data_IF_122176464435
#
_entry.id   IF_122176464435
#
_cell.length_a   1.000
_cell.length_b   1.000
_cell.length_c   1.000
_cell.angle_alpha   90.00
_cell.angle_beta   90.00
_cell.angle_gamma   90.00
#
_symmetry.space_group_name_H-M   'P 1'
#
loop_
_entity.id
_entity.type
_entity.pdbx_description
1 polymer ?
#
# COMPACT_ATOMS: atom_id res chain seq x y z
N UNK A 1 -32.63 55.06 -30.00
CA UNK A 1 -30.92 55.16 -28.55
C UNK A 1 -30.43 56.32 -28.95
N UNK A 2 -29.53 56.77 -28.13
CA UNK A 2 -28.86 57.71 -27.99
C UNK A 2 -27.02 56.60 -28.22
N UNK A 3 -26.40 57.45 -28.92
CA UNK A 3 -24.65 56.10 -29.06
C UNK A 3 -24.41 56.18 -28.00
N UNK A 4 -24.49 57.28 -26.43
CA UNK A 4 -23.76 56.82 -25.56
C UNK A 4 -24.83 55.41 -24.69
N UNK A 5 -25.86 55.26 -25.01
CA UNK A 5 -26.47 53.76 -24.37
C UNK A 5 -26.14 52.63 -25.34
N UNK A 6 -25.56 52.36 -26.17
CA UNK A 6 -24.87 51.65 -26.89
C UNK A 6 -23.53 51.03 -26.41
N UNK A 7 -22.85 52.35 -26.08
CA UNK A 7 -21.70 52.01 -25.85
C UNK A 7 -21.80 51.52 -24.01
N UNK A 8 -22.64 51.59 -23.49
CA UNK A 8 -22.36 51.46 -21.77
C UNK A 8 -22.98 50.31 -22.05
N UNK A 9 -23.75 49.87 -22.78
CA UNK A 9 -24.87 48.36 -23.05
C UNK A 9 -23.34 47.40 -23.41
N UNK A 10 -22.46 47.27 -24.37
CA UNK A 10 -21.14 46.93 -24.68
C UNK A 10 -19.75 46.81 -23.29
N UNK A 11 -19.61 48.03 -23.16
CA UNK A 11 -19.07 47.95 -21.45
C UNK A 11 -19.93 46.87 -20.43
N UNK A 12 -20.73 46.85 -20.19
CA UNK A 12 -21.27 45.94 -19.13
C UNK A 12 -21.10 44.53 -19.65
N UNK A 13 -21.56 44.13 -21.09
CA UNK A 13 -21.02 42.91 -21.74
C UNK A 13 -20.09 42.12 -21.54
N UNK A 14 -18.86 42.90 -21.96
CA UNK A 14 -17.73 42.96 -21.15
C UNK A 14 -17.05 42.59 -20.13
N UNK A 15 -17.66 42.97 -19.34
CA UNK A 15 -17.64 43.30 -17.81
C UNK A 15 -18.49 42.16 -17.20
N UNK A 16 -19.59 41.43 -17.51
CA UNK A 16 -20.06 40.53 -17.04
C UNK A 16 -18.97 38.76 -17.60
N UNK A 17 -19.11 38.95 -18.70
CA UNK A 17 -17.79 37.69 -19.44
C UNK A 17 -16.57 38.17 -18.62
N UNK A 18 -16.36 38.80 -18.35
CA UNK A 18 -14.41 39.05 -17.34
C UNK A 18 -15.05 38.41 -15.96
N UNK A 19 -16.04 38.96 -15.54
CA UNK A 19 -16.47 38.51 -14.31
C UNK A 19 -16.96 37.19 -13.80
N UNK A 20 -17.14 36.65 -15.15
CA UNK A 20 -18.06 34.16 -14.79
C UNK A 20 -16.55 34.06 -15.01
N UNK A 21 -15.67 34.50 -16.16
CA UNK A 21 -14.48 33.98 -16.38
C UNK A 21 -13.44 33.99 -15.00
N UNK A 22 -13.31 35.04 -14.21
CA UNK A 22 -12.64 35.04 -13.28
C UNK A 22 -13.31 33.91 -12.22
N UNK A 23 -14.38 34.21 -11.85
CA UNK A 23 -14.91 33.32 -11.18
C UNK A 23 -15.19 31.65 -10.97
N UNK A 24 -15.17 31.34 -12.38
CA UNK A 24 -14.57 29.84 -12.94
C UNK A 24 -13.14 29.93 -13.11
N UNK A 25 -12.42 30.70 -12.90
CA UNK A 25 -10.95 30.06 -12.81
C UNK A 25 -10.49 29.77 -10.88
N UNK A 26 -11.50 31.50 -10.34
CA UNK A 26 -11.08 30.61 -8.92
C UNK A 26 -12.02 28.94 -8.37
N UNK A 27 -13.16 28.76 -9.13
CA UNK A 27 -14.19 27.56 -8.70
C UNK A 27 -13.08 26.41 -9.28
N UNK A 28 -12.08 26.55 -10.36
CA UNK A 28 -11.23 25.20 -10.86
C UNK A 28 -10.42 25.58 -10.50
N UNK A 29 -9.82 26.87 -9.63
CA UNK A 29 -8.38 26.05 -8.54
C UNK A 29 -8.72 25.72 -7.43
N UNK A 30 -9.75 25.95 -7.17
CA UNK A 30 -10.07 25.59 -5.73
C UNK A 30 -10.66 24.19 -5.73
N UNK A 31 -11.18 23.85 -6.91
CA UNK A 31 -11.61 21.94 -7.28
C UNK A 31 -10.39 21.61 -7.49
N UNK A 32 -9.27 21.89 -7.60
CA UNK A 32 -8.11 21.09 -8.40
C UNK A 32 -7.09 21.05 -7.06
N UNK A 33 -7.06 22.25 -6.22
CA UNK A 33 -6.31 22.21 -4.47
C UNK A 33 -7.59 20.75 -4.06
N UNK A 34 -8.82 20.58 -4.55
CA UNK A 34 -9.82 19.71 -3.19
C UNK A 34 -9.14 17.98 -3.71
N UNK A 35 -9.31 18.12 -5.04
CA UNK A 35 -8.89 16.67 -5.79
C UNK A 35 -7.40 16.40 -5.09
N UNK A 36 -5.88 17.22 -5.31
CA UNK A 36 -5.36 16.89 -4.86
C UNK A 36 -4.73 16.79 -3.63
N UNK A 37 -5.45 17.34 -2.83
CA UNK A 37 -5.51 17.17 -1.32
C UNK A 37 -6.28 15.92 -0.70
N UNK A 38 -7.24 15.51 -1.32
CA UNK A 38 -8.02 14.04 -1.82
C UNK A 38 -6.42 13.04 -1.85
N UNK A 39 -6.31 13.06 -2.98
CA UNK A 39 -5.51 12.39 -3.52
C UNK A 39 -4.30 11.21 -2.59
N UNK A 40 -3.82 12.94 -1.39
CA UNK A 40 -2.49 12.72 -0.85
C UNK A 40 -3.11 12.18 0.19
N UNK A 41 -4.42 12.63 0.81
CA UNK A 41 -4.71 11.59 1.95
C UNK A 41 -5.28 10.34 1.58
N UNK A 42 -6.14 9.77 0.46
CA UNK A 42 -6.91 8.84 0.26
C UNK A 42 -5.46 7.72 -0.50
N UNK A 43 -3.95 8.29 -0.48
CA UNK A 43 -3.17 7.52 -1.28
C UNK A 43 -2.44 6.96 0.12
N UNK A 44 -2.02 8.40 0.92
CA UNK A 44 -1.16 8.22 1.72
C UNK A 44 -1.90 7.56 3.40
N UNK A 45 -3.07 7.38 3.08
CA UNK A 45 -3.68 6.75 4.62
C UNK A 45 -2.87 5.16 4.81
N UNK A 46 -3.14 4.29 3.10
CA UNK A 46 -2.92 3.05 2.72
C UNK A 46 -1.67 2.42 3.35
N UNK A 47 -0.46 3.45 3.26
CA UNK A 47 0.52 3.76 3.84
C UNK A 47 1.10 3.45 5.06
N UNK A 48 -0.40 3.40 5.70
CA UNK A 48 -0.20 3.36 7.48
C UNK A 48 -0.91 2.34 8.17
N UNK A 49 -1.28 1.42 6.55
CA UNK A 49 -1.96 0.22 7.01
C UNK A 49 -1.15 -1.05 7.14
N UNK A 50 -0.79 -1.57 8.39
CA UNK A 50 -0.08 -3.28 8.27
C UNK A 50 -1.11 -4.02 8.63
N UNK A 51 -0.54 -4.73 7.61
CA UNK A 51 -1.65 -6.26 7.91
C UNK A 51 -0.75 -7.11 8.63
N UNK A 52 -0.98 -7.83 9.51
CA UNK A 52 -0.18 -8.68 10.74
C UNK A 52 -0.79 -9.82 10.65
N UNK A 53 -0.23 -10.96 9.91
CA UNK A 53 -0.77 -12.35 10.26
C UNK A 53 -0.25 -12.75 11.03
N UNK A 54 -0.48 -13.59 12.15
CA UNK A 54 -0.06 -14.57 13.36
C UNK A 54 0.06 -16.12 12.37
N UNK A 55 1.23 -16.63 12.76
CA UNK A 55 1.49 -17.73 11.98
C UNK A 55 2.00 -19.22 12.93
N UNK A 56 1.47 -20.00 13.43
CA UNK A 56 1.53 -20.66 14.32
C UNK A 56 2.74 -21.62 13.87
N UNK A 57 3.83 -21.51 14.39
CA UNK A 57 5.06 -22.06 13.73
C UNK A 57 5.78 -23.45 14.62
N UNK A 58 5.55 -25.09 13.93
CA UNK A 58 5.85 -25.91 14.66
C UNK A 58 7.54 -26.69 14.57
N UNK A 59 8.11 -26.41 15.96
CA UNK A 59 9.58 -26.57 15.94
C UNK A 59 9.70 -28.02 15.98
N UNK A 60 10.23 -28.54 14.36
CA UNK A 60 10.08 -30.02 14.15
C UNK A 60 11.62 -29.70 13.86
N UNK A 61 12.26 -31.05 15.15
CA UNK A 61 13.98 -31.53 15.02
C UNK A 61 14.23 -32.08 13.41
N UNK A 62 13.21 -32.67 13.02
CA UNK A 62 14.24 -34.03 11.92
C UNK A 62 14.10 -32.73 10.78
N UNK A 63 13.10 -31.46 10.61
CA UNK A 63 13.37 -30.25 9.33
C UNK A 63 14.57 -29.58 10.05
N UNK A 64 14.95 -29.56 11.01
CA UNK A 64 16.04 -28.51 11.56
C UNK A 64 17.39 -29.03 11.17
N UNK A 65 17.26 -30.72 10.99
CA UNK A 65 18.47 -31.31 11.12
C UNK A 65 19.47 -31.49 12.74
N UNK A 66 18.57 -31.42 13.62
CA UNK A 66 18.87 -30.92 14.85
C UNK A 66 18.85 -32.48 15.60
N UNK A 67 20.18 -32.98 16.47
CA UNK A 67 20.25 -34.34 17.07
C UNK A 67 19.64 -34.14 18.57
N UNK A 68 18.96 -34.65 19.48
CA UNK A 68 18.45 -35.26 20.10
C UNK A 68 18.43 -34.12 21.19
N UNK A 69 20.21 -33.60 21.45
CA UNK A 69 20.38 -32.37 22.66
C UNK A 69 21.38 -32.11 21.62
N UNK A 70 20.66 -30.67 21.10
CA UNK A 70 21.49 -29.77 20.02
C UNK A 70 22.60 -29.09 20.55
N UNK A 71 23.51 -28.31 20.79
CA UNK A 71 24.02 -27.22 21.64
C UNK A 71 23.61 -25.86 20.97
N UNK A 72 23.88 -24.75 21.94
CA UNK A 72 23.83 -23.52 21.33
C UNK A 72 24.44 -23.46 19.70
N UNK A 73 25.85 -23.81 19.31
CA UNK A 73 26.20 -23.66 17.93
C UNK A 73 25.22 -24.27 17.18
N UNK A 74 24.96 -25.80 17.08
CA UNK A 74 23.90 -25.94 16.17
C UNK A 74 22.28 -25.51 16.00
N UNK A 75 22.04 -24.89 16.99
CA UNK A 75 20.72 -23.68 17.09
C UNK A 75 20.70 -22.95 16.09
N UNK A 76 22.17 -22.36 16.19
CA UNK A 76 22.33 -21.02 15.43
C UNK A 76 23.20 -21.03 14.07
N UNK A 77 23.18 -22.50 13.88
CA UNK A 77 23.98 -23.20 12.50
C UNK A 77 22.52 -24.17 12.00
N UNK A 78 21.67 -24.28 12.27
CA UNK A 78 19.79 -24.61 12.08
C UNK A 78 19.60 -23.39 10.97
N UNK A 79 18.78 -24.45 9.67
CA UNK A 79 18.25 -23.77 8.95
C UNK A 79 16.94 -23.58 9.04
N UNK A 80 16.58 -22.17 9.62
CA UNK A 80 15.38 -21.53 10.12
C UNK A 80 13.96 -21.19 8.68
N UNK A 81 14.96 -21.26 7.93
CA UNK A 81 13.55 -21.11 6.31
C UNK A 81 12.79 -21.43 5.88
N UNK A 82 13.78 -23.14 6.06
CA UNK A 82 12.71 -24.03 5.68
C UNK A 82 11.98 -24.22 6.41
N UNK A 83 11.51 -24.07 7.81
CA UNK A 83 10.68 -24.50 8.95
C UNK A 83 9.66 -23.34 8.35
N UNK A 84 9.72 -21.91 7.87
CA UNK A 84 9.03 -20.78 7.78
C UNK A 84 8.18 -21.20 6.59
N UNK A 85 8.76 -21.76 5.53
CA UNK A 85 7.80 -22.30 4.18
C UNK A 85 7.29 -23.09 4.74
N UNK A 86 7.33 -24.32 5.42
CA UNK A 86 6.49 -25.15 5.49
C UNK A 86 5.27 -24.63 6.74
N UNK A 87 6.07 -23.86 7.77
CA UNK A 87 5.08 -23.19 8.69
C UNK A 87 4.15 -22.37 7.63
N UNK A 88 4.39 -21.60 6.45
CA UNK A 88 3.01 -21.03 5.47
C UNK A 88 2.13 -21.92 4.46
N UNK A 89 2.78 -23.01 4.14
CA UNK A 89 2.11 -23.93 3.53
C UNK A 89 0.76 -24.71 4.01
N UNK A 90 1.07 -24.65 5.85
CA UNK A 90 0.57 -25.23 6.46
C UNK A 90 -1.23 -24.58 7.12
N UNK A 91 -0.88 -23.41 6.87
CA UNK A 91 -1.86 -22.59 6.91
C UNK A 91 -3.20 -22.59 6.21
N UNK A 92 -2.89 -23.35 4.91
CA UNK A 92 -4.09 -23.81 3.93
C UNK A 92 -3.56 -24.78 2.83
N UNK A 93 -3.73 -26.21 3.83
CA UNK A 93 -3.61 -27.68 3.55
C UNK A 93 -4.49 -27.67 2.26
N UNK A 94 -5.25 -27.12 1.58
CA UNK A 94 -6.16 -27.30 0.39
C UNK A 94 -6.01 -26.49 -0.77
N UNK A 95 -4.44 -25.28 -0.51
CA UNK A 95 -4.29 -24.46 -1.54
C UNK A 95 -3.57 -25.21 -2.57
N UNK A 96 -4.06 -24.38 -4.18
CA UNK A 96 -3.45 -25.08 -5.05
C UNK A 96 -2.26 -25.22 -5.14
N UNK A 97 -0.80 -25.54 -6.01
CA UNK A 97 0.23 -25.88 -6.24
C UNK A 97 0.60 -23.95 -6.74
N UNK A 98 0.01 -23.48 -7.35
CA UNK A 98 -0.04 -22.30 -7.30
C UNK A 98 -0.11 -21.02 -5.97
N UNK A 99 -0.84 -21.78 -5.52
CA UNK A 99 -1.64 -20.58 -4.27
C UNK A 99 -0.24 -20.90 -2.88
N UNK A 100 0.48 -22.51 -3.12
CA UNK A 100 1.23 -22.59 -2.28
C UNK A 100 2.58 -21.92 -1.94
N UNK A 101 2.61 -21.76 -3.27
CA UNK A 101 3.94 -21.33 -4.05
C UNK A 101 3.90 -19.80 -3.53
N UNK A 102 3.10 -18.50 -3.82
CA UNK A 102 2.39 -17.98 -3.31
C UNK A 102 2.42 -17.61 -2.11
N UNK A 103 2.36 -17.91 -1.28
CA UNK A 103 2.42 -18.48 0.11
C UNK A 103 3.90 -18.29 0.55
N UNK A 104 4.54 -19.37 -0.03
CA UNK A 104 5.97 -19.56 0.25
C UNK A 104 6.73 -18.09 -0.24
N UNK A 105 6.14 -17.08 -1.41
CA UNK A 105 6.71 -16.00 -1.92
C UNK A 105 6.88 -15.18 -0.90
N UNK A 106 6.26 -15.35 0.33
CA UNK A 106 5.65 -14.24 0.85
C UNK A 106 6.71 -14.28 2.46
N UNK A 107 7.25 -15.38 2.32
CA UNK A 107 8.22 -15.56 3.34
C UNK A 107 9.72 -14.56 2.60
N UNK A 108 10.53 -13.61 3.52
CA UNK A 108 11.65 -12.77 3.14
C UNK A 108 12.48 -14.06 3.08
N UNK A 109 13.62 -13.50 2.60
CA UNK A 109 14.54 -13.99 1.81
C UNK A 109 15.55 -13.91 3.55
N UNK A 110 15.79 -13.01 4.10
CA UNK A 110 16.29 -12.38 5.47
C UNK A 110 15.96 -13.39 6.54
N UNK A 111 14.95 -14.25 6.70
CA UNK A 111 13.99 -14.25 7.63
C UNK A 111 15.30 -14.42 8.56
N UNK A 112 15.97 -16.01 8.15
CA UNK A 112 17.08 -16.85 8.49
C UNK A 112 17.98 -15.82 9.57
N UNK A 113 18.12 -14.78 8.99
CA UNK A 113 19.04 -13.56 9.47
C UNK A 113 18.63 -12.60 10.49
N UNK A 114 16.90 -12.66 10.44
CA UNK A 114 16.41 -11.85 11.51
C UNK A 114 15.79 -12.90 13.18
N UNK A 115 16.07 -14.13 12.98
CA UNK A 115 15.50 -14.98 13.65
C UNK A 115 16.90 -15.42 14.49
N UNK A 116 17.85 -15.08 13.95
CA UNK A 116 19.26 -15.35 14.95
C UNK A 116 20.23 -14.39 15.56
#
# INVERSE_FOLDING_TARGET
>A
MTKKEILLKKRYNSEKRFKLYGQFAICFALLFLFIFLFKIFSTGFTAFQKTLLKVDVTYDKELLYLDENPTLEDLKDADYYELALKSMADLDPNATEEQQNQLKRMVSYIFDTEIK
#
